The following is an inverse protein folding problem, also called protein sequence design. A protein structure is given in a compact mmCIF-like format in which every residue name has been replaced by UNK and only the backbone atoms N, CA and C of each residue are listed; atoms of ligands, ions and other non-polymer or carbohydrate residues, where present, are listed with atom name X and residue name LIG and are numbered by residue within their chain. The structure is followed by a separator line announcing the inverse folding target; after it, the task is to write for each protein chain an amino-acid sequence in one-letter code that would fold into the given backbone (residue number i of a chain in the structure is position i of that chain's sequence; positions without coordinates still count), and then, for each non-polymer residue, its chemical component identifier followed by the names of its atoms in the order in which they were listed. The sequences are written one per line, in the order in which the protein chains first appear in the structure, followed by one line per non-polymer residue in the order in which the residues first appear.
data_IF_608076163667
#
_entry.id   IF_608076163667
#
_cell.length_a   1.000
_cell.length_b   1.000
_cell.length_c   1.000
_cell.angle_alpha   90.00
_cell.angle_beta   90.00
_cell.angle_gamma   90.00
#
_symmetry.space_group_name_H-M   'P 1'
#
loop_
_entity.id
_entity.type
_entity.pdbx_description
1 polymer ?
#
# COMPACT_ATOMS: atom_id res chain seq x y z
N UNK A 1 -29.06 -1.18 16.61
CA UNK A 1 -28.68 -0.54 15.54
C UNK A 1 -29.98 -0.28 14.80
N UNK A 2 -30.31 1.06 14.73
CA UNK A 2 -31.72 1.56 13.67
C UNK A 2 -31.67 1.48 12.42
N UNK A 3 -32.63 0.91 11.91
CA UNK A 3 -32.83 1.00 10.35
C UNK A 3 -31.89 2.35 9.38
N UNK A 4 -32.04 3.55 9.62
CA UNK A 4 -31.18 4.71 9.19
C UNK A 4 -29.93 4.44 9.34
N UNK A 5 -29.42 3.90 10.46
CA UNK A 5 -28.00 3.86 11.13
C UNK A 5 -27.29 2.43 9.80
N UNK A 6 -28.49 1.16 9.37
CA UNK A 6 -27.95 -0.14 8.62
C UNK A 6 -27.93 0.62 7.13
N UNK A 7 -29.04 1.51 7.21
CA UNK A 7 -29.20 2.00 5.29
C UNK A 7 -27.87 2.84 4.84
N UNK A 8 -27.68 4.01 6.25
CA UNK A 8 -26.33 4.87 5.99
C UNK A 8 -24.95 3.73 5.33
N UNK A 9 -24.89 3.01 6.32
CA UNK A 9 -23.76 1.72 6.25
C UNK A 9 -23.82 1.68 5.10
N UNK A 10 -24.81 0.62 4.43
CA UNK A 10 -25.16 0.13 3.05
C UNK A 10 -24.69 0.97 1.85
N UNK A 11 -25.68 1.77 1.57
CA UNK A 11 -26.22 2.67 0.86
C UNK A 11 -25.25 3.64 0.53
N UNK A 12 -24.53 4.62 1.96
CA UNK A 12 -24.06 5.56 1.32
C UNK A 12 -22.23 4.95 1.66
N UNK A 13 -21.89 4.20 2.39
CA UNK A 13 -20.78 4.29 3.03
C UNK A 13 -20.47 2.93 2.26
N UNK A 14 -21.24 2.38 1.46
CA UNK A 14 -21.43 0.70 0.89
C UNK A 14 -20.27 -0.42 1.60
N UNK A 15 -20.88 -0.20 2.93
CA UNK A 15 -20.32 -0.89 4.26
C UNK A 15 -20.86 -2.59 3.96
N UNK A 16 -20.12 -3.36 4.56
CA UNK A 16 -20.44 -4.89 4.13
C UNK A 16 -20.76 -4.55 5.71
N UNK A 17 -21.79 -5.32 6.41
CA UNK A 17 -22.47 -5.36 7.77
C UNK A 17 -23.21 -6.50 8.12
N UNK A 18 -22.43 -7.39 9.73
CA UNK A 18 -22.80 -8.58 9.82
C UNK A 18 -24.25 -7.82 11.09
N UNK A 19 -25.03 -8.81 11.31
CA UNK A 19 -25.64 -8.17 12.40
C UNK A 19 -26.78 -9.53 12.71
N UNK A 20 -27.51 -9.06 14.11
CA UNK A 20 -28.18 -10.51 14.56
C UNK A 20 -29.81 -10.12 14.30
N UNK A 21 -30.60 -10.77 14.55
CA UNK A 21 -32.20 -10.83 14.66
C UNK A 21 -32.85 -11.56 15.06
N UNK A 22 -33.48 -11.47 16.66
CA UNK A 22 -33.83 -12.91 16.91
C UNK A 22 -33.16 -14.02 17.27
N UNK A 23 -31.76 -14.02 17.38
CA UNK A 23 -30.40 -14.73 17.66
C UNK A 23 -30.33 -15.37 16.51
N UNK A 24 -30.32 -14.48 15.27
CA UNK A 24 -29.93 -15.40 14.00
C UNK A 24 -29.20 -14.26 13.52
N UNK A 25 -28.09 -14.86 13.14
CA UNK A 25 -27.01 -13.82 12.26
C UNK A 25 -27.02 -13.81 10.84
N UNK A 26 -26.72 -12.83 10.25
CA UNK A 26 -27.07 -11.96 9.20
C UNK A 26 -25.70 -11.56 8.51
N UNK A 27 -25.24 -11.67 7.17
CA UNK A 27 -24.19 -10.56 6.60
C UNK A 27 -24.90 -9.67 5.27
N UNK A 28 -25.08 -8.63 5.06
CA UNK A 28 -24.90 -7.77 4.54
C UNK A 28 -24.29 -7.48 3.23
N UNK A 29 -24.38 -7.02 2.35
CA UNK A 29 -22.83 -6.70 1.08
C UNK A 29 -23.97 -5.53 0.33
N UNK A 30 -23.18 -3.93 -0.38
CA UNK A 30 -23.84 -4.03 -1.38
C UNK A 30 -23.58 -4.27 -2.61
N UNK A 31 -23.95 -3.90 -3.56
CA UNK A 31 -23.46 -4.58 -5.11
C UNK A 31 -23.14 -3.66 -5.52
N UNK A 32 -21.72 -3.04 -5.41
CA UNK A 32 -21.11 -1.42 -6.26
C UNK A 32 -21.03 -2.32 -7.65
N UNK A 33 -21.49 -1.28 -8.35
CA UNK A 33 -21.20 -1.31 -9.77
C UNK A 33 -21.12 0.02 -10.48
N UNK A 34 -19.62 -0.21 -11.57
CA UNK A 34 -18.94 0.52 -11.82
C UNK A 34 -19.53 1.48 -12.76
N UNK A 35 -19.16 2.72 -12.96
CA UNK A 35 -19.85 3.32 -13.87
C UNK A 35 -18.73 4.57 -14.53
N UNK A 36 -18.30 4.12 -15.59
CA UNK A 36 -17.23 4.71 -16.24
C UNK A 36 -18.11 6.32 -17.23
N UNK A 37 -17.45 6.84 -16.47
CA UNK A 37 -17.52 8.21 -17.36
C UNK A 37 -16.41 9.05 -18.37
N UNK A 38 -17.39 8.37 -19.44
CA UNK A 38 -16.37 8.44 -20.81
C UNK A 38 -16.28 10.37 -20.90
N UNK A 39 -16.67 11.28 -20.13
CA UNK A 39 -16.47 12.71 -20.47
C UNK A 39 -15.28 13.24 -19.34
N UNK A 40 -15.21 12.55 -18.20
CA UNK A 40 -14.23 12.89 -17.57
C UNK A 40 -13.29 11.77 -17.28
N UNK A 41 -12.76 10.36 -17.62
CA UNK A 41 -12.33 9.31 -17.82
C UNK A 41 -12.04 9.11 -16.50
N UNK A 42 -13.45 9.39 -15.46
CA UNK A 42 -13.14 8.59 -14.30
C UNK A 42 -14.30 7.48 -14.13
N UNK A 43 -14.23 6.52 -13.45
CA UNK A 43 -14.75 5.29 -13.11
C UNK A 43 -15.55 6.22 -11.46
N UNK A 44 -16.86 6.00 -11.50
CA UNK A 44 -17.52 6.23 -10.50
C UNK A 44 -18.21 4.87 -9.62
N UNK A 45 -18.31 4.60 -8.75
CA UNK A 45 -19.06 3.58 -8.11
C UNK A 45 -20.85 3.96 -7.01
N UNK A 46 -21.84 3.21 -7.80
CA UNK A 46 -23.06 3.53 -7.37
C UNK A 46 -23.03 2.01 -6.38
N UNK A 47 -24.15 1.90 -5.80
CA UNK A 47 -24.97 0.55 -5.10
C UNK A 47 -26.05 0.70 -6.17
N UNK A 48 -25.88 -0.94 -6.38
CA UNK A 48 -26.88 -1.27 -7.09
C UNK A 48 -27.45 -2.30 -6.98
N UNK A 49 -27.91 -2.26 -5.91
CA UNK A 49 -28.82 -3.64 -4.71
C UNK A 49 -27.86 -4.12 -3.41
N UNK A 50 -28.83 -5.36 -2.85
CA UNK A 50 -27.84 -5.73 -1.57
C UNK A 50 -27.90 -7.12 -1.56
N UNK A 51 -27.10 -7.82 -1.14
CA UNK A 51 -26.74 -9.34 -0.94
C UNK A 51 -27.15 -9.31 0.67
N UNK A 52 -28.02 -10.16 1.07
CA UNK A 52 -28.44 -10.65 2.25
C UNK A 52 -27.94 -12.27 2.33
N UNK A 53 -26.82 -12.60 3.31
CA UNK A 53 -25.97 -13.73 3.57
C UNK A 53 -26.85 -14.67 4.49
N UNK A 54 -27.50 -15.58 4.53
CA UNK A 54 -28.00 -16.04 5.91
C UNK A 54 -27.39 -17.84 5.76
N UNK A 55 -26.23 -17.95 7.25
CA UNK A 55 -26.05 -19.66 6.77
C UNK A 55 -25.89 -20.40 5.61
N UNK A 56 -24.47 -19.03 4.60
CA UNK A 56 -23.94 -19.81 3.63
C UNK A 56 -24.65 -19.18 2.68
N UNK A 57 -26.24 -19.03 2.54
CA UNK A 57 -27.32 -18.90 1.54
C UNK A 57 -27.55 -17.19 1.40
N UNK A 58 -27.27 -17.10 0.05
CA UNK A 58 -27.21 -15.34 -0.67
C UNK A 58 -29.04 -15.08 -1.51
N UNK A 59 -29.31 -14.12 -1.05
CA UNK A 59 -30.19 -13.55 -1.72
C UNK A 59 -30.14 -12.30 -1.98
N UNK A 60 -30.31 -12.00 -3.37
CA UNK A 60 -30.46 -10.22 -3.61
C UNK A 60 -31.23 -9.51 -3.75
N UNK A 61 -31.34 -8.12 -3.37
CA UNK A 61 -32.36 -7.46 -3.25
C UNK A 61 -31.98 -6.03 -4.34
N UNK A 62 -33.15 -5.72 -4.91
CA UNK A 62 -32.94 -4.40 -5.42
C UNK A 62 -32.36 -3.18 -4.82
N UNK A 63 -33.01 -3.15 -3.78
CA UNK A 63 -33.39 -1.76 -2.99
C UNK A 63 -33.35 -2.00 -1.24
N UNK A 64 -33.09 -1.25 -0.58
CA UNK A 64 -33.03 -1.48 1.15
C UNK A 64 -34.06 -1.45 1.61
N UNK A 65 -35.19 -1.00 1.07
CA UNK A 65 -36.77 -1.25 1.58
C UNK A 65 -36.85 -2.61 1.30
N UNK A 66 -36.84 -3.33 0.06
CA UNK A 66 -37.23 -4.18 -0.03
C UNK A 66 -36.60 -5.82 0.78
N UNK A 67 -34.72 -5.11 1.31
CA UNK A 67 -34.20 -5.82 1.94
C UNK A 67 -34.66 -5.69 3.29
N UNK A 68 -35.06 -4.73 3.90
CA UNK A 68 -35.42 -4.14 5.42
C UNK A 68 -36.54 -5.07 5.97
N UNK A 69 -37.68 -4.70 4.64
CA UNK A 69 -38.62 -5.80 5.21
C UNK A 69 -39.00 -6.75 5.69
N UNK A 70 -37.86 -7.86 6.05
CA UNK A 70 -37.57 -8.75 6.29
C UNK A 70 -37.69 -8.69 7.95
N UNK A 71 -37.07 -7.67 8.22
CA UNK A 71 -36.51 -7.07 9.37
C UNK A 71 -37.31 -5.90 10.49
N UNK A 72 -38.33 -5.93 9.82
CA UNK A 72 -39.46 -4.44 9.60
C UNK A 72 -40.15 -4.93 11.46
N UNK A 73 -39.96 -3.56 12.14
CA UNK A 73 -40.70 -4.04 13.87
C UNK A 73 -39.16 -4.95 14.42
N UNK A 74 -38.30 -5.15 14.50
CA UNK A 74 -37.28 -6.45 14.81
C UNK A 74 -36.39 -5.43 15.29
N UNK A 75 -35.96 -5.87 16.60
CA UNK A 75 -34.50 -5.59 17.01
C UNK A 75 -33.35 -5.82 16.19
N UNK A 76 -32.57 -4.95 15.48
CA UNK A 76 -31.37 -5.17 15.10
C UNK A 76 -30.33 -4.95 15.88
N UNK A 77 -29.54 -5.96 16.11
CA UNK A 77 -27.90 -5.82 16.87
C UNK A 77 -26.85 -6.22 16.06
N UNK A 78 -26.03 -4.61 15.41
CA UNK A 78 -24.84 -4.92 14.99
C UNK A 78 -23.61 -6.03 15.93
N UNK A 79 -22.85 -7.07 14.43
CA UNK A 79 -22.38 -7.63 15.11
C UNK A 79 -20.55 -7.41 14.72
N UNK A 80 -20.39 -6.67 13.17
CA UNK A 80 -19.90 -6.11 13.29
C UNK A 80 -20.00 -5.48 11.48
N UNK A 81 -19.21 -4.63 11.03
CA UNK A 81 -18.70 -3.58 9.80
C UNK A 81 -17.75 -3.82 8.98
N UNK A 82 -17.61 -4.77 7.81
CA UNK A 82 -16.08 -4.79 7.28
C UNK A 82 -15.45 -5.70 7.32
N UNK A 83 -16.30 -6.70 8.88
CA UNK A 83 -15.66 -7.83 9.51
C UNK A 83 -14.40 -7.58 10.65
N UNK A 84 -14.44 -5.85 10.64
CA UNK A 84 -13.11 -5.19 11.24
C UNK A 84 -13.63 -4.57 12.69
N UNK A 85 -15.16 -3.56 12.29
CA UNK A 85 -15.14 -2.89 13.85
C UNK A 85 -16.52 -3.40 14.19
N UNK A 86 -16.57 -3.68 15.71
CA UNK A 86 -17.49 -4.27 16.12
C UNK A 86 -18.61 -3.38 16.81
N UNK A 87 -18.25 -1.91 16.61
CA UNK A 87 -19.64 -0.76 16.83
C UNK A 87 -19.51 0.09 15.84
N UNK A 88 -20.77 0.97 15.44
CA UNK A 88 -20.90 1.80 14.67
C UNK A 88 -19.36 3.06 15.32
N UNK A 89 -19.55 3.33 16.77
CA UNK A 89 -18.83 4.52 17.02
C UNK A 89 -17.25 3.75 16.57
N UNK A 90 -16.83 3.01 16.90
CA UNK A 90 -15.55 2.81 16.09
C UNK A 90 -15.08 2.56 14.70
N UNK A 91 -16.62 2.61 14.07
CA UNK A 91 -16.25 2.54 12.59
C UNK A 91 -16.02 4.06 11.79
N UNK A 92 -17.34 5.23 12.48
CA UNK A 92 -16.95 6.57 12.15
C UNK A 92 -16.03 7.07 12.46
N UNK A 93 -15.21 6.87 14.09
CA UNK A 93 -13.70 7.44 14.39
C UNK A 93 -12.75 6.59 13.22
N UNK A 94 -12.81 5.69 12.52
CA UNK A 94 -11.93 5.00 11.73
C UNK A 94 -11.99 6.06 10.50
N UNK A 95 -13.07 6.10 10.06
CA UNK A 95 -13.57 6.96 8.57
C UNK A 95 -13.29 8.55 9.16
N UNK A 96 -13.62 8.57 10.31
CA UNK A 96 -12.98 10.48 10.96
C UNK A 96 -11.67 10.38 10.81
N UNK A 97 -10.76 9.69 11.16
CA UNK A 97 -9.28 9.53 10.89
C UNK A 97 -8.98 9.61 9.71
N UNK A 98 -9.68 8.70 8.35
CA UNK A 98 -9.17 8.49 7.34
C UNK A 98 -9.46 9.77 6.63
N UNK A 99 -10.45 10.67 6.88
CA UNK A 99 -10.37 11.85 6.54
C UNK A 99 -10.37 13.48 7.44
N UNK A 100 -9.53 13.20 8.35
CA UNK A 100 -8.91 14.43 8.62
C UNK A 100 -7.75 14.82 8.13
N UNK A 101 -8.10 16.16 8.06
CA UNK A 101 -6.93 17.37 7.61
C UNK A 101 -5.83 17.26 7.96
N UNK A 102 -4.82 18.58 7.29
CA UNK A 102 -3.62 18.59 8.48
C UNK A 102 -3.33 19.22 9.28
N UNK A 103 -4.52 20.35 9.66
CA UNK A 103 -3.92 21.14 10.79
C UNK A 103 -4.65 20.19 11.60
N UNK A 104 -5.23 18.64 11.71
CA UNK A 104 -5.92 18.07 13.11
C UNK A 104 -5.15 17.08 12.87
N UNK A 105 -4.23 16.56 12.23
CA UNK A 105 -3.41 15.88 12.19
C UNK A 105 -2.21 16.20 12.76
N UNK A 106 -1.36 17.42 12.17
CA UNK A 106 -0.37 18.18 13.13
C UNK A 106 -0.82 18.31 14.77
N UNK A 107 -2.24 18.17 14.81
CA UNK A 107 -2.43 18.60 16.26
C UNK A 107 -2.69 17.53 17.19
N UNK A 108 -2.53 16.75 16.35
CA UNK A 108 -2.51 14.85 17.19
C UNK A 108 -1.16 14.56 17.27
N UNK A 109 -0.21 15.03 15.97
CA UNK A 109 1.46 14.59 16.37
C UNK A 109 2.14 15.48 16.67
N UNK A 110 2.06 16.94 16.62
CA UNK A 110 2.77 17.58 16.74
C UNK A 110 3.80 17.46 18.43
N UNK A 111 2.54 17.47 19.26
CA UNK A 111 2.83 17.35 20.90
C UNK A 111 3.99 16.06 21.08
N UNK A 112 3.75 14.55 20.12
CA UNK A 112 4.00 13.14 20.34
C UNK A 112 5.60 13.20 19.89
N UNK A 113 5.49 13.43 18.18
CA UNK A 113 6.25 13.44 17.24
C UNK A 113 7.70 14.40 17.15
N UNK A 114 8.63 13.97 16.91
CA UNK A 114 9.90 15.00 17.27
C UNK A 114 10.83 15.22 15.45
N UNK A 115 10.23 14.52 14.42
CA UNK A 115 10.44 14.06 13.06
C UNK A 115 9.24 13.67 12.05
N UNK A 116 9.42 13.78 11.22
CA UNK A 116 8.36 13.33 10.02
C UNK A 116 9.15 13.18 8.68
N UNK A 117 8.68 12.29 7.29
CA UNK A 117 9.33 11.92 6.36
C UNK A 117 8.16 12.66 5.12
N UNK A 118 8.85 12.75 4.23
CA UNK A 118 7.96 12.87 2.79
C UNK A 118 9.15 11.93 1.63
N UNK A 119 8.29 11.09 1.24
CA UNK A 119 8.95 10.48 0.18
C UNK A 119 8.77 11.18 -1.64
N UNK A 120 9.51 11.00 -2.62
CA UNK A 120 9.19 11.25 -4.00
C UNK A 120 10.19 9.99 -4.54
N UNK A 121 10.00 10.22 -5.77
CA UNK A 121 10.44 9.55 -6.95
C UNK A 121 12.30 9.88 -7.06
N UNK A 122 13.16 9.15 -6.91
CA UNK A 122 14.79 9.57 -7.16
C UNK A 122 14.57 10.28 -8.06
N UNK A 123 14.43 9.34 -9.31
CA UNK A 123 14.55 10.01 -10.89
C UNK A 123 13.06 10.74 -11.31
N UNK A 124 12.97 12.09 -11.75
CA UNK A 124 12.27 12.60 -12.20
C UNK A 124 12.46 12.57 -13.55
N UNK A 125 11.56 13.11 -14.78
CA UNK A 125 11.42 13.30 -15.89
C UNK A 125 12.12 11.71 -16.89
N UNK A 126 11.35 11.06 -16.50
CA UNK A 126 11.12 9.73 -17.50
C UNK A 126 10.70 9.96 -18.58
N UNK A 127 11.56 9.89 -20.19
CA UNK A 127 11.01 10.34 -21.14
C UNK A 127 11.63 8.71 -22.17
N UNK A 128 11.41 8.91 -23.33
CA UNK A 128 11.98 7.71 -24.68
C UNK A 128 13.41 7.60 -24.44
N UNK A 129 14.06 8.61 -23.90
CA UNK A 129 15.90 8.91 -23.75
C UNK A 129 16.37 8.14 -22.74
N UNK A 130 15.29 8.36 -21.17
CA UNK A 130 15.83 8.07 -19.89
C UNK A 130 14.93 7.30 -19.02
N UNK A 131 14.77 6.20 -19.82
CA UNK A 131 13.64 5.44 -19.25
C UNK A 131 13.69 5.07 -17.86
N UNK A 132 14.53 5.33 -17.30
CA UNK A 132 15.08 4.80 -15.93
C UNK A 132 15.67 6.57 -14.96
N UNK A 133 15.44 7.00 -15.87
CA UNK A 133 15.66 8.91 -15.18
C UNK A 133 17.00 9.04 -15.55
N UNK A 134 17.32 10.16 -15.41
CA UNK A 134 18.48 10.99 -16.00
C UNK A 134 19.84 11.30 -14.62
N UNK A 135 19.28 10.88 -13.40
CA UNK A 135 20.38 10.80 -12.77
C UNK A 135 21.22 9.60 -12.07
N UNK A 136 22.33 9.61 -11.77
CA UNK A 136 23.51 8.86 -11.61
C UNK A 136 23.01 7.87 -9.94
N UNK A 137 22.92 6.90 -10.06
CA UNK A 137 22.64 6.57 -8.75
C UNK A 137 24.53 5.71 -8.04
N UNK A 138 24.76 6.12 -7.35
CA UNK A 138 26.86 5.13 -6.81
C UNK A 138 26.07 3.92 -6.49
N UNK A 139 27.32 3.11 -6.00
CA UNK A 139 27.48 1.65 -6.00
C UNK A 139 26.90 1.39 -4.42
N UNK A 140 27.34 2.58 -3.87
CA UNK A 140 27.17 2.38 -2.18
C UNK A 140 25.66 2.55 -1.37
N UNK A 141 24.58 3.66 -2.74
CA UNK A 141 23.66 3.95 -2.47
C UNK A 141 22.66 2.75 -2.97
N UNK A 142 23.17 2.23 -4.42
CA UNK A 142 22.32 1.27 -4.96
C UNK A 142 22.62 -0.02 -3.78
N UNK A 143 23.77 -0.41 -3.48
CA UNK A 143 23.56 -1.55 -2.37
C UNK A 143 23.32 -1.63 -1.30
N UNK A 144 23.24 -0.63 -0.69
CA UNK A 144 22.26 -0.19 0.47
C UNK A 144 20.53 -0.26 -0.01
N UNK A 145 20.26 0.41 -0.61
CA UNK A 145 18.82 -0.10 -1.80
C UNK A 145 18.73 -1.25 -1.82
N UNK A 146 19.20 -2.08 -2.14
CA UNK A 146 19.09 -2.83 -2.49
C UNK A 146 19.01 -4.28 -1.89
N UNK A 147 20.24 -4.29 -0.99
CA UNK A 147 20.03 -5.00 0.71
C UNK A 147 19.28 -4.90 1.14
N UNK A 148 18.76 -3.37 1.67
CA UNK A 148 17.29 -3.63 2.37
C UNK A 148 15.56 -3.99 2.29
N UNK A 149 15.78 -3.60 0.45
CA UNK A 149 14.69 -4.13 -0.19
C UNK A 149 14.67 -5.92 -0.42
N UNK A 150 16.12 -6.72 -0.41
CA UNK A 150 16.16 -8.01 -0.36
C UNK A 150 15.81 -8.70 1.14
N UNK A 151 16.20 -7.75 2.06
CA UNK A 151 15.79 -8.25 3.50
C UNK A 151 14.18 -7.98 3.98
N UNK A 152 13.58 -6.80 3.52
CA UNK A 152 12.49 -6.79 3.58
C UNK A 152 11.32 -7.48 2.79
N UNK A 153 11.82 -7.99 1.19
CA UNK A 153 10.82 -9.18 1.01
C UNK A 153 11.02 -10.48 1.05
N UNK A 154 12.45 -10.79 1.37
CA UNK A 154 12.84 -12.16 2.40
C UNK A 154 11.80 -12.43 3.38
N UNK A 155 11.57 -11.07 3.99
CA UNK A 155 11.01 -11.62 5.45
C UNK A 155 9.16 -11.27 5.13
N UNK A 156 8.81 -10.72 3.97
CA UNK A 156 7.33 -10.91 3.76
C UNK A 156 7.39 -12.11 3.47
N UNK A 157 8.13 -12.93 2.49
CA UNK A 157 8.08 -14.10 1.80
C UNK A 157 8.24 -15.40 3.05
N UNK A 158 8.82 -15.26 3.99
CA UNK A 158 9.18 -16.06 4.91
C UNK A 158 7.56 -15.96 6.02
N UNK A 159 7.09 -15.01 6.12
CA UNK A 159 5.71 -14.83 6.68
C UNK A 159 4.87 -15.73 5.69
N UNK A 160 4.41 -15.63 4.46
CA UNK A 160 3.69 -16.17 3.62
C UNK A 160 3.89 -17.73 3.69
N UNK A 161 5.59 -18.18 3.41
CA UNK A 161 5.32 -19.26 3.80
C UNK A 161 5.42 -20.13 5.25
N UNK A 162 5.59 -19.45 6.37
CA UNK A 162 5.07 -19.40 7.44
C UNK A 162 3.29 -20.29 7.56
N UNK A 163 2.12 -18.84 7.14
CA UNK A 163 1.10 -19.24 6.64
C UNK A 163 0.57 -20.78 5.97
N UNK A 164 1.61 -21.83 5.11
CA UNK A 164 0.98 -22.44 4.73
C UNK A 164 0.83 -24.01 5.70
N UNK A 165 -0.44 -24.42 5.41
CA UNK A 165 -0.62 -25.16 5.92
C UNK A 165 0.55 -26.42 6.41
N UNK A 166 0.94 -26.52 7.67
CA UNK A 166 1.70 -27.79 8.38
C UNK A 166 1.87 -29.07 7.64
N UNK A 167 1.10 -29.88 7.36
CA UNK A 167 0.65 -30.89 6.23
C UNK A 167 1.84 -30.68 4.97
N UNK A 168 1.00 -29.35 4.66
CA UNK A 168 2.12 -29.39 2.66
C UNK A 168 3.31 -28.37 3.20
N UNK A 169 3.39 -27.19 4.10
CA UNK A 169 5.15 -27.15 4.44
C UNK A 169 5.52 -28.12 4.67
N UNK A 170 5.72 -29.35 5.12
CA UNK A 170 6.47 -30.14 5.96
C UNK A 170 6.78 -31.50 4.08
N UNK A 171 6.58 -30.99 3.31
CA UNK A 171 6.91 -31.65 1.90
C UNK A 171 7.59 -30.78 0.92
N UNK A 172 8.05 -29.42 1.79
CA UNK A 172 8.64 -28.37 1.14
C UNK A 172 10.53 -28.41 1.85
N UNK A 173 11.74 -28.38 1.84
CA UNK A 173 12.99 -27.49 1.75
C UNK A 173 12.29 -26.22 2.84
N UNK A 174 13.16 -26.53 4.07
CA UNK A 174 13.30 -25.01 4.80
C UNK A 174 13.35 -23.88 4.25
N UNK A 175 12.93 -22.78 4.59
CA UNK A 175 12.61 -21.30 3.86
C UNK A 175 13.76 -21.07 3.28
N UNK A 176 14.90 -20.89 4.03
CA UNK A 176 16.14 -20.28 3.15
C UNK A 176 16.87 -21.35 2.29
N UNK A 177 16.66 -22.53 2.58
CA UNK A 177 16.85 -23.36 1.00
C UNK A 177 15.68 -23.28 -0.03
N UNK A 178 14.80 -23.18 -0.10
CA UNK A 178 13.44 -22.98 -0.96
C UNK A 178 13.94 -21.86 -1.53
N UNK A 179 14.64 -20.55 -0.45
CA UNK A 179 14.71 -19.32 -1.64
C UNK A 179 15.85 -18.63 -2.14
N UNK A 180 16.85 -19.40 -1.74
CA UNK A 180 17.98 -19.66 -2.41
C UNK A 180 17.65 -20.51 -3.44
N UNK A 181 17.24 -21.56 -3.74
CA UNK A 181 17.22 -21.79 -4.81
C UNK A 181 15.90 -21.39 -6.12
N UNK A 182 14.90 -20.81 -5.53
CA UNK A 182 13.59 -19.49 -6.41
C UNK A 182 14.65 -18.63 -6.66
N UNK A 183 15.92 -17.92 -5.41
CA UNK A 183 16.79 -16.88 -6.16
C UNK A 183 17.60 -17.33 -7.54
N UNK A 184 18.02 -18.43 -7.37
CA UNK A 184 18.77 -18.93 -8.62
C UNK A 184 17.98 -19.38 -10.00
N UNK A 185 16.99 -20.04 -9.53
CA UNK A 185 15.99 -20.32 -10.90
C UNK A 185 15.72 -18.68 -11.62
N UNK A 186 14.58 -17.88 -10.49
CA UNK A 186 14.61 -16.70 -11.73
C UNK A 186 16.09 -15.89 -11.96
N UNK A 187 17.36 -15.83 -11.51
CA UNK A 187 18.02 -15.14 -12.54
C UNK A 187 18.56 -16.21 -13.37
N UNK A 188 18.55 -17.32 -14.01
CA UNK A 188 18.99 -18.37 -14.88
C UNK A 188 17.93 -17.75 -16.32
N UNK A 189 16.86 -18.14 -15.27
CA UNK A 189 15.35 -17.28 -16.51
C UNK A 189 15.56 -15.92 -16.91
N UNK A 190 16.23 -15.30 -16.25
CA UNK A 190 15.79 -13.58 -16.87
C UNK A 190 16.97 -13.51 -17.76
N UNK A 191 18.56 -14.78 -17.71
CA UNK A 191 19.67 -14.55 -18.43
C UNK A 191 18.61 -14.84 -19.65
N UNK A 192 17.79 -15.70 -20.05
CA UNK A 192 17.81 -16.14 -21.17
C UNK A 192 16.82 -15.30 -21.88
N UNK A 193 15.81 -14.36 -21.12
CA UNK A 193 14.79 -13.45 -21.06
C UNK A 193 14.81 -11.95 -21.17
N UNK A 194 16.40 -11.42 -21.49
CA UNK A 194 16.97 -10.33 -21.62
C UNK A 194 16.46 -9.37 -22.32
N UNK A 195 16.08 -9.24 -23.69
CA UNK A 195 14.79 -8.39 -24.52
C UNK A 195 13.77 -8.27 -23.74
N UNK A 196 13.22 -9.47 -23.10
CA UNK A 196 11.93 -8.79 -21.75
C UNK A 196 12.26 -7.89 -20.93
N UNK A 197 13.19 -8.46 -20.39
CA UNK A 197 13.89 -7.36 -18.95
C UNK A 197 13.71 -5.85 -19.97
N UNK A 198 14.59 -5.68 -20.88
CA UNK A 198 15.09 -4.07 -21.74
C UNK A 198 13.96 -3.54 -22.06
N UNK A 199 12.68 -4.44 -22.58
CA UNK A 199 11.46 -4.55 -22.74
C UNK A 199 10.45 -3.27 -21.40
N UNK A 200 10.57 -3.94 -20.67
CA UNK A 200 9.80 -4.00 -19.83
C UNK A 200 10.08 -3.64 -18.34
N UNK A 201 11.41 -2.29 -18.42
CA UNK A 201 12.18 -2.23 -17.55
C UNK A 201 12.27 -3.14 -16.26
N UNK A 202 12.91 -3.94 -16.81
CA UNK A 202 13.53 -5.23 -15.57
C UNK A 202 12.63 -6.17 -15.51
N UNK A 203 11.05 -5.97 -15.89
CA UNK A 203 10.35 -7.39 -15.35
C UNK A 203 10.59 -8.20 -16.49
N UNK A 204 10.41 -9.40 -16.05
CA UNK A 204 10.42 -10.51 -17.06
C UNK A 204 9.44 -11.73 -16.62
N UNK A 205 8.47 -11.14 -15.92
CA UNK A 205 6.97 -11.66 -15.15
C UNK A 205 7.11 -12.69 -14.87
N UNK A 206 7.91 -13.49 -14.04
CA UNK A 206 8.58 -15.26 -13.57
C UNK A 206 7.34 -15.54 -12.70
N UNK A 207 6.60 -14.92 -12.32
CA UNK A 207 5.49 -14.82 -12.03
C UNK A 207 4.75 -16.07 -12.72
N UNK A 208 4.36 -15.17 -13.68
CA UNK A 208 3.32 -16.13 -15.05
C UNK A 208 4.05 -17.37 -15.10
N UNK A 209 5.56 -18.07 -14.85
CA UNK A 209 5.64 -19.11 -15.09
C UNK A 209 5.46 -20.51 -13.83
N UNK A 210 5.44 -19.45 -12.57
CA UNK A 210 4.53 -20.05 -12.13
C UNK A 210 3.50 -20.91 -12.06
N UNK A 211 2.54 -19.53 -12.07
CA UNK A 211 1.10 -19.84 -12.68
C UNK A 211 0.84 -20.76 -14.03
N UNK A 212 2.00 -21.41 -14.70
CA UNK A 212 1.85 -22.04 -16.12
C UNK A 212 2.32 -23.52 -15.23
N UNK A 213 2.83 -23.41 -13.96
CA UNK A 213 3.79 -24.64 -13.57
C UNK A 213 5.03 -25.07 -13.97
N UNK A 214 5.62 -24.10 -14.48
CA UNK A 214 7.27 -24.14 -15.13
C UNK A 214 8.41 -24.14 -14.39
N UNK A 215 7.98 -23.95 -12.90
CA UNK A 215 8.61 -23.42 -12.07
C UNK A 215 8.63 -24.71 -10.91
N UNK A 216 10.69 -25.08 -10.29
CA UNK A 216 10.76 -25.89 -9.51
C UNK A 216 9.55 -26.34 -8.67
N UNK A 217 9.01 -25.08 -7.81
CA UNK A 217 8.16 -25.35 -7.01
C UNK A 217 6.94 -24.85 -7.44
N UNK A 218 5.94 -26.09 -7.71
CA UNK A 218 4.72 -25.56 -7.85
C UNK A 218 3.30 -25.57 -7.52
N UNK A 219 3.27 -25.98 -5.93
CA UNK A 219 2.43 -26.26 -5.27
C UNK A 219 3.08 -25.93 -3.33
N UNK A 220 2.10 -25.60 -2.46
CA UNK A 220 0.90 -24.89 -2.51
C UNK A 220 1.07 -23.98 -3.28
N UNK A 221 -0.34 -23.24 -3.71
CA UNK A 221 -0.13 -22.42 -4.66
C UNK A 221 0.46 -20.43 -4.01
N UNK A 222 0.61 -20.68 -2.16
CA UNK A 222 1.12 -19.63 -1.88
C UNK A 222 2.86 -19.06 -1.66
N UNK A 223 3.17 -19.97 -2.68
CA UNK A 223 4.88 -20.25 -2.93
C UNK A 223 5.35 -19.34 -3.90
N UNK A 224 3.57 -18.92 -4.90
CA UNK A 224 3.78 -17.37 -5.38
C UNK A 224 4.64 -16.47 -4.99
N UNK A 225 4.13 -16.02 -3.49
CA UNK A 225 4.81 -14.89 -2.83
C UNK A 225 6.34 -15.05 -3.03
N UNK A 226 6.88 -16.55 -2.78
CA UNK A 226 8.35 -16.64 -2.80
C UNK A 226 8.81 -16.56 -4.16
N UNK A 227 8.46 -16.40 -5.10
CA UNK A 227 8.66 -16.02 -6.41
C UNK A 227 8.52 -14.51 -6.41
N UNK A 228 7.53 -13.94 -6.36
CA UNK A 228 7.26 -12.51 -6.42
C UNK A 228 8.24 -11.74 -6.00
N UNK A 229 8.36 -12.18 -4.81
CA UNK A 229 9.62 -11.54 -4.20
C UNK A 229 10.63 -11.12 -4.46
N UNK A 230 11.00 -12.52 -4.73
CA UNK A 230 12.38 -12.62 -5.51
C UNK A 230 12.84 -12.06 -7.33
N UNK A 231 11.09 -12.24 -8.17
CA UNK A 231 11.52 -11.13 -9.09
C UNK A 231 11.46 -9.93 -8.97
N UNK A 232 10.92 -9.20 -8.39
CA UNK A 232 10.53 -7.71 -7.53
C UNK A 232 11.96 -7.52 -7.47
N UNK A 233 12.78 -8.23 -6.42
CA UNK A 233 14.13 -7.80 -6.21
C UNK A 233 14.95 -8.09 -7.62
N UNK A 234 14.86 -8.84 -8.03
CA UNK A 234 15.79 -8.86 -9.35
C UNK A 234 15.50 -7.59 -10.23
N UNK A 235 14.23 -7.61 -10.21
CA UNK A 235 14.00 -6.21 -11.15
C UNK A 235 14.14 -4.38 -10.78
N UNK A 236 14.09 -4.49 -9.53
CA UNK A 236 14.63 -3.25 -8.88
C UNK A 236 16.71 -3.25 -8.95
N UNK A 237 17.04 -4.42 -8.81
CA UNK A 237 18.79 -4.71 -9.41
C UNK A 237 18.80 -4.22 -11.15
N UNK A 238 17.85 -4.40 -11.73
CA UNK A 238 18.34 -4.01 -13.21
C UNK A 238 17.66 -2.68 -13.43
N UNK A 239 16.63 -1.94 -12.32
CA UNK A 239 16.94 -0.70 -12.25
C UNK A 239 17.75 0.14 -11.66
N UNK A 240 18.61 -0.22 -10.71
CA UNK A 240 19.76 -0.03 -10.13
C UNK A 240 20.98 0.01 -11.06
N UNK A 241 21.19 -0.97 -11.79
CA UNK A 241 22.05 -1.47 -13.01
C UNK A 241 22.07 -0.36 -13.95
N UNK A 242 21.41 0.01 -14.28
CA UNK A 242 20.73 1.09 -15.18
C UNK A 242 20.99 2.43 -14.37
N UNK A 243 20.38 2.91 -13.57
CA UNK A 243 20.56 3.90 -13.32
C UNK A 243 21.82 4.50 -13.01
N UNK A 244 22.53 3.36 -12.46
CA UNK A 244 24.04 3.79 -12.41
C UNK A 244 25.31 3.41 -13.95
N UNK A 245 24.29 3.78 -14.94
CA UNK A 245 24.65 3.51 -16.35
C UNK A 245 24.98 5.46 -16.85
N UNK A 246 23.53 6.12 -15.76
CA UNK A 246 23.62 7.69 -16.14
C UNK A 246 24.50 8.76 -16.00
N UNK A 247 24.47 9.42 -16.65
CA UNK A 247 25.92 10.64 -16.59
C UNK A 247 25.96 11.50 -15.96
N UNK A 248 24.45 12.11 -15.68
CA UNK A 248 24.29 12.96 -14.30
C UNK A 248 24.54 12.79 -13.09
N UNK A 249 25.28 13.80 -12.20
CA UNK A 249 25.13 13.36 -10.60
C UNK A 249 24.36 14.39 -9.90
N UNK A 250 23.89 14.39 -8.73
CA UNK A 250 23.27 15.26 -8.35
C UNK A 250 23.67 15.34 -6.52
N UNK A 251 23.83 16.63 -5.92
CA UNK A 251 23.01 16.10 -4.96
C UNK A 251 22.01 15.55 -4.42
N UNK A 252 21.66 14.75 -2.84
CA UNK A 252 20.27 14.42 -3.01
C UNK A 252 19.43 15.31 -2.31
N UNK A 253 19.55 16.39 -1.78
CA UNK A 253 18.88 17.53 -1.30
C UNK A 253 18.64 18.30 -2.48
N UNK A 254 19.14 18.51 -3.53
CA UNK A 254 18.67 19.03 -4.64
C UNK A 254 17.17 19.65 -4.91
N UNK A 255 16.43 18.57 -4.75
CA UNK A 255 14.87 18.87 -4.78
C UNK A 255 14.52 19.81 -4.06
N UNK A 256 15.06 20.08 -2.49
CA UNK A 256 14.59 21.00 -1.88
C UNK A 256 15.08 22.12 -2.27
N UNK A 257 16.09 22.19 -2.99
CA UNK A 257 16.45 24.08 -4.16
C UNK A 257 15.22 24.71 -4.35
N UNK A 258 14.15 23.68 -4.54
CA UNK A 258 13.00 24.65 -5.09
C UNK A 258 12.59 25.98 -3.95
N UNK A 259 11.98 26.79 -4.64
CA UNK A 259 11.31 27.83 -3.82
C UNK A 259 10.31 27.73 -2.79
N UNK A 260 9.54 26.57 -2.89
CA UNK A 260 8.57 25.58 -2.39
C UNK A 260 8.54 24.63 -1.35
N UNK A 261 10.16 24.40 -1.28
CA UNK A 261 10.54 23.58 -0.17
C UNK A 261 11.35 24.64 0.71
N UNK A 262 11.80 25.99 0.36
CA UNK A 262 12.41 26.21 0.96
C UNK A 262 12.61 26.38 3.06
N UNK A 263 11.20 26.30 3.26
CA UNK A 263 10.79 25.80 4.66
C UNK A 263 11.20 24.68 5.24
N UNK A 264 11.59 23.28 4.67
CA UNK A 264 11.90 22.45 5.05
C UNK A 264 13.19 22.25 5.30
N UNK A 265 14.01 22.76 3.70
CA UNK A 265 15.60 22.55 3.65
C UNK A 265 16.33 22.64 4.79
N UNK A 266 16.07 24.09 5.74
CA UNK A 266 17.29 24.07 6.93
C UNK A 266 16.31 23.02 7.96
N UNK A 267 15.61 22.10 8.01
CA UNK A 267 15.31 21.17 9.42
C UNK A 267 15.28 19.89 8.87
N UNK A 268 15.94 19.71 7.51
CA UNK A 268 16.68 18.12 6.86
C UNK A 268 17.48 17.48 7.95
N UNK A 269 17.00 16.46 8.31
CA UNK A 269 17.65 15.56 9.21
C UNK A 269 18.57 14.85 8.13
N UNK A 270 18.38 13.58 7.57
CA UNK A 270 18.88 12.91 6.79
C UNK A 270 18.24 12.39 5.48
N UNK A 271 18.46 12.17 4.43
CA UNK A 271 17.72 11.60 3.16
C UNK A 271 18.27 9.98 2.93
N UNK A 272 17.29 9.72 2.56
CA UNK A 272 17.26 7.89 1.85
C UNK A 272 16.91 7.61 0.96
N UNK A 273 17.67 6.97 0.25
CA UNK A 273 17.52 6.63 -1.16
C UNK A 273 17.18 4.84 -0.92
N UNK A 274 15.88 4.66 -1.72
CA UNK A 274 15.30 3.13 -1.73
C UNK A 274 14.27 2.75 -2.39
N UNK A 275 14.27 1.49 -2.27
CA UNK A 275 12.66 1.01 -3.09
C UNK A 275 11.68 0.50 -1.64
N UNK A 276 12.17 0.77 -0.41
CA UNK A 276 11.25 0.53 0.82
C UNK A 276 11.36 1.81 1.47
N UNK A 277 9.97 1.90 2.14
CA UNK A 277 9.42 3.20 3.29
C UNK A 277 8.63 2.73 3.64
N UNK A 278 8.12 3.52 4.79
CA UNK A 278 7.32 3.29 5.73
C UNK A 278 5.78 2.67 5.12
N UNK A 279 5.30 3.29 4.35
CA UNK A 279 3.93 2.35 4.25
C UNK A 279 3.79 1.29 2.61
N UNK A 280 4.73 1.01 1.96
CA UNK A 280 5.31 0.70 0.95
C UNK A 280 6.29 -0.12 0.33
N UNK A 281 6.56 -0.49 -1.07
CA UNK A 281 7.75 -1.00 -1.43
C UNK A 281 7.39 -0.75 -3.11
N UNK A 282 8.06 0.15 -4.13
CA UNK A 282 7.95 0.43 -5.43
C UNK A 282 9.40 -0.27 -6.26
N UNK A 283 8.81 -0.52 -7.19
CA UNK A 283 9.73 -0.91 -8.49
C UNK A 283 10.89 0.80 -8.67
N UNK A 284 9.99 1.41 -9.08
CA UNK A 284 10.93 2.92 -8.55
C UNK A 284 11.72 3.06 -7.44
N UNK A 285 12.95 3.72 -7.97
CA UNK A 285 13.66 4.00 -7.00
C UNK A 285 13.34 5.39 -6.45
N UNK A 286 13.09 5.63 -4.82
CA UNK A 286 12.65 6.34 -4.02
C UNK A 286 13.92 7.36 -3.69
N UNK A 287 13.29 8.70 -2.81
CA UNK A 287 14.11 9.54 -2.35
C UNK A 287 13.02 9.92 -1.26
N UNK A 288 13.71 9.49 0.01
CA UNK A 288 12.76 9.79 1.50
C UNK A 288 13.24 11.00 2.17
N UNK A 289 13.01 11.83 2.66
CA UNK A 289 13.31 12.99 3.31
C UNK A 289 13.26 13.02 4.83
N UNK A 290 13.77 12.80 5.30
CA UNK A 290 13.52 13.09 7.11
C UNK A 290 14.05 14.39 7.77
N UNK A 291 12.85 15.01 8.36
CA UNK A 291 12.79 16.12 8.36
C UNK A 291 12.24 16.17 9.98
N UNK A 292 13.31 17.57 10.86
CA UNK A 292 12.91 17.83 11.97
C UNK A 292 11.78 18.68 12.14
N UNK A 293 10.47 17.84 12.85
CA UNK A 293 8.98 18.58 13.13
C UNK A 293 9.21 19.61 14.30
N UNK A 294 9.26 20.58 13.31
CA UNK A 294 9.33 22.15 14.26
C UNK A 294 8.12 23.26 14.26
N UNK A 295 7.91 24.73 14.32
CA UNK A 295 6.95 25.80 13.80
C UNK A 295 7.22 25.55 12.54
N UNK A 296 8.37 25.92 11.93
CA UNK A 296 8.73 26.15 10.29
C UNK A 296 8.22 25.25 9.60
N UNK A 297 8.67 23.79 10.25
CA UNK A 297 7.95 22.77 8.73
C UNK A 297 6.53 22.39 9.16
N UNK A 298 6.18 22.69 10.17
CA UNK A 298 4.10 22.46 10.51
C UNK A 298 3.77 23.67 9.87
N UNK A 299 4.27 24.49 9.69
CA UNK A 299 3.43 25.83 8.95
C UNK A 299 3.75 25.67 7.55
N UNK A 300 4.59 24.70 7.26
CA UNK A 300 4.74 24.49 5.44
C UNK A 300 3.73 23.31 5.45
N UNK A 301 3.63 21.99 6.15
CA UNK A 301 2.42 21.31 6.00
C UNK A 301 1.50 21.88 6.20
N UNK A 302 0.61 22.94 7.20
CA UNK A 302 -0.29 23.62 6.87
C UNK A 302 -1.15 24.41 5.94
N UNK A 303 -0.02 24.46 4.56
CA UNK A 303 -0.58 24.95 3.35
C UNK A 303 -1.40 23.76 2.71
N UNK A 304 -1.41 22.05 2.90
CA UNK A 304 -1.92 21.65 2.16
C UNK A 304 -2.94 20.97 3.20
N UNK A 305 -4.95 21.23 2.29
CA UNK A 305 -5.77 20.46 3.25
C UNK A 305 -5.61 19.17 3.67
N UNK A 306 -4.83 18.03 3.19
CA UNK A 306 -4.83 17.10 3.80
C UNK A 306 -3.47 16.74 3.20
N UNK A 307 -3.19 15.40 4.12
CA UNK A 307 -1.79 14.88 3.29
C UNK A 307 -2.31 14.48 1.83
N UNK A 308 -3.16 13.43 1.21
CA UNK A 308 -3.41 13.17 0.07
C UNK A 308 -3.47 13.99 -0.63
N UNK A 309 -3.07 15.71 -0.38
CA UNK A 309 -2.80 17.09 -0.94
C UNK A 309 -2.10 17.37 -1.53
N UNK A 310 -0.83 16.68 -0.96
CA UNK A 310 0.53 16.68 -0.76
C UNK A 310 1.28 16.73 -3.07
N UNK A 311 1.89 17.18 -3.37
CA UNK A 311 2.28 16.96 -4.35
C UNK A 311 3.96 17.22 -4.53
N UNK A 312 4.63 16.69 -5.51
CA UNK A 312 6.01 16.35 -5.09
C UNK A 312 6.85 15.67 -4.34
N UNK A 313 6.67 15.94 -3.01
CA UNK A 313 6.91 15.00 -1.80
C UNK A 313 5.61 14.48 -1.15
N UNK A 314 5.35 13.62 -1.26
CA UNK A 314 4.56 12.72 -0.97
C UNK A 314 4.59 12.02 0.36
N UNK A 315 3.32 10.72 0.42
CA UNK A 315 3.57 9.91 1.56
C UNK A 315 4.35 10.38 3.00
N UNK A 316 3.47 11.33 3.51
CA UNK A 316 3.51 11.62 5.08
C UNK A 316 3.99 10.55 6.28
N UNK A 317 4.79 10.24 6.59
CA UNK A 317 5.04 9.34 8.11
C UNK A 317 5.16 10.59 9.08
N UNK A 318 4.95 10.25 10.39
CA UNK A 318 5.58 10.75 11.60
C UNK A 318 6.56 10.00 12.48
N UNK A 319 7.72 10.16 13.02
CA UNK A 319 8.45 9.63 14.20
C UNK A 319 8.46 10.14 15.57
N UNK A 320 9.01 9.35 16.35
CA UNK A 320 8.96 9.41 17.46
C UNK A 320 10.26 8.92 18.14
N UNK A 321 11.74 9.59 18.20
CA UNK A 321 13.04 9.23 19.03
C UNK A 321 13.13 7.96 17.33
N UNK A 322 13.13 8.14 16.59
CA UNK A 322 13.01 7.29 15.40
C UNK A 322 12.06 5.94 15.20
N UNK A 323 11.29 5.83 16.03
CA UNK A 323 9.96 5.13 15.36
C UNK A 323 8.78 6.00 14.71
N UNK A 324 8.67 5.38 14.18
CA UNK A 324 7.02 5.36 12.96
C UNK A 324 5.66 5.15 14.04
N UNK A 325 4.99 6.62 14.44
CA UNK A 325 3.86 6.20 14.91
C UNK A 325 2.64 6.76 13.99
N UNK A 326 3.36 7.44 13.03
CA UNK A 326 1.75 7.59 12.14
C UNK A 326 2.33 7.21 10.75
N UNK A 327 1.82 6.52 9.55
CA UNK A 327 2.01 6.94 8.51
C UNK A 327 1.13 6.94 7.01
N UNK A 328 1.09 7.57 6.18
CA UNK A 328 0.56 7.62 5.10
C UNK A 328 0.92 7.33 3.92
N UNK A 329 -0.01 6.92 3.13
CA UNK A 329 0.44 6.86 1.37
C UNK A 329 -0.65 7.46 0.51
N UNK A 330 -0.54 8.27 -0.10
CA UNK A 330 -1.01 9.60 -0.88
C UNK A 330 -1.78 8.85 -2.11
N UNK A 331 -1.06 7.67 -2.80
CA UNK A 331 -1.21 6.83 -3.86
C UNK A 331 -2.59 5.80 -3.24
N UNK A 332 -2.72 4.92 -2.92
CA UNK A 332 -3.39 4.34 -1.62
C UNK A 332 -4.50 4.82 -0.93
N UNK A 333 -4.42 6.21 -0.75
CA UNK A 333 -5.21 7.07 0.33
C UNK A 333 -5.44 6.38 1.58
N UNK A 334 -4.64 5.53 2.29
CA UNK A 334 -4.34 4.75 3.21
C UNK A 334 -4.03 5.27 4.70
N UNK A 335 -4.24 6.06 5.78
CA UNK A 335 -3.83 5.67 7.32
C UNK A 335 -2.99 4.30 7.94
N UNK A 336 -1.83 4.45 8.40
CA UNK A 336 -1.85 3.79 9.56
C UNK A 336 -1.51 4.40 11.32
N UNK A 337 -2.04 4.14 11.86
CA UNK A 337 -1.72 4.70 13.20
C UNK A 337 -1.10 3.70 13.80
N UNK A 338 0.12 3.68 14.38
CA UNK A 338 1.17 2.74 15.12
C UNK A 338 1.54 2.49 16.65
N UNK A 339 0.13 3.74 17.13
CA UNK A 339 0.80 4.51 18.47
C UNK A 339 -0.62 3.42 18.93
N UNK A 340 -1.53 1.99 18.69
CA UNK A 340 -1.74 1.58 19.18
C UNK A 340 -1.17 0.33 19.85
#
# INVERSE_FOLDING_TARGET
MTKAQLQNLLEKDGASVKFSVDDTEYGAEPVMVYEFNEATGLADFKVDGFILEKKGRRKSFKDFESFFEKFENKQVKLISINDEFESIESYEDEKAFDNINMEELLATFLPVADSFSLTCPFNSGYDEEHPFGLYRVDSYLAERALNELEEWEKKTAERQYGCIPEKDRKKLPAFEMLYEEVKAECRDYRKGHKAKADKFGGNVFFGDEFSKGNTKYKKPAELWHVYEAVDFVETCRYTLDKTAENEKERPLDEVLDKEEYAGLKSSLIKTEVGFTWHCTTSGMLSETFFFKLNETTAEWLKKFENDYALEGLEDLAFYKDGKLIFSSCTHEKFHTRLDK
#
